data_IF_324688168293
#
_entry.id   IF_324688168293
#
_cell.length_a   1.000
_cell.length_b   1.000
_cell.length_c   1.000
_cell.angle_alpha   90.00
_cell.angle_beta   90.00
_cell.angle_gamma   90.00
#
_symmetry.space_group_name_H-M   'P 1'
#
loop_
_entity.id
_entity.type
_entity.pdbx_description
1 polymer ?
#
# COMPACT_ATOMS: atom_id res chain seq x y z
N UNK A 1 19.52 22.54 -20.16
CA UNK A 1 18.57 21.43 -20.64
C UNK A 1 19.55 20.52 -19.82
N UNK A 2 18.52 19.87 -18.71
CA UNK A 2 19.43 18.38 -18.47
C UNK A 2 18.65 17.12 -18.92
N UNK A 3 19.47 16.25 -19.45
CA UNK A 3 18.79 15.32 -19.82
C UNK A 3 19.12 14.17 -19.21
N UNK A 4 18.56 13.01 -18.80
CA UNK A 4 19.42 12.34 -17.99
C UNK A 4 19.75 11.69 -18.89
N UNK A 5 21.01 10.92 -19.33
CA UNK A 5 21.44 10.52 -20.50
C UNK A 5 21.13 8.83 -20.64
N UNK A 6 20.59 8.20 -19.66
CA UNK A 6 20.31 7.04 -19.71
C UNK A 6 19.15 6.55 -18.37
N UNK A 7 18.03 6.00 -18.70
CA UNK A 7 17.40 5.10 -16.92
C UNK A 7 17.38 4.42 -17.07
N UNK A 8 17.26 3.74 -15.56
CA UNK A 8 17.95 2.15 -15.03
C UNK A 8 16.34 0.91 -15.66
N UNK A 9 16.88 0.36 -15.97
CA UNK A 9 15.51 -1.16 -15.62
C UNK A 9 15.24 -1.03 -14.54
N UNK A 10 13.58 -1.24 -14.60
CA UNK A 10 12.91 -1.21 -13.52
C UNK A 10 13.51 -2.84 -12.42
N UNK A 11 13.35 -2.90 -11.46
CA UNK A 11 14.53 -3.28 -10.25
C UNK A 11 13.14 -3.71 -9.12
N UNK A 12 12.63 -5.19 -9.06
CA UNK A 12 11.35 -5.22 -8.10
C UNK A 12 12.03 -5.65 -6.59
N UNK A 13 13.14 -6.29 -6.63
CA UNK A 13 13.88 -6.68 -5.65
C UNK A 13 15.51 -6.29 -5.19
N UNK A 14 15.05 -4.72 -5.22
CA UNK A 14 16.41 -4.05 -4.92
C UNK A 14 17.20 -4.00 -3.77
N UNK A 15 17.69 -4.27 -3.66
CA UNK A 15 18.94 -5.01 -2.25
C UNK A 15 20.19 -4.69 -2.46
N UNK A 16 20.76 -3.95 -1.18
CA UNK A 16 22.09 -3.45 -0.99
C UNK A 16 21.74 -1.48 -1.09
N UNK A 17 22.81 -1.08 -0.67
CA UNK A 17 23.25 0.41 -1.22
C UNK A 17 23.07 0.84 -2.64
N UNK A 18 22.07 0.26 -3.06
CA UNK A 18 21.60 0.76 -4.61
C UNK A 18 20.99 2.22 -5.17
N UNK A 19 21.62 2.75 -5.93
CA UNK A 19 20.76 3.81 -6.67
C UNK A 19 20.12 3.50 -7.96
N UNK A 20 19.34 4.23 -8.25
CA UNK A 20 18.67 4.00 -10.00
C UNK A 20 18.05 5.37 -9.85
N UNK A 21 17.47 5.36 -11.45
CA UNK A 21 16.88 6.22 -12.14
C UNK A 21 16.02 6.05 -13.12
N UNK A 22 14.45 6.06 -12.58
CA UNK A 22 13.64 5.59 -13.59
C UNK A 22 12.99 6.72 -14.58
N UNK A 23 12.90 6.28 -15.40
CA UNK A 23 12.14 7.13 -16.61
C UNK A 23 10.99 7.63 -15.94
N UNK A 24 9.86 8.62 -15.96
CA UNK A 24 8.96 9.41 -15.15
C UNK A 24 7.57 8.48 -15.38
N UNK A 25 7.68 8.26 -16.76
CA UNK A 25 6.41 7.38 -17.54
C UNK A 25 6.18 5.50 -16.71
N UNK A 26 7.56 5.20 -16.46
CA UNK A 26 7.81 3.65 -15.68
C UNK A 26 6.49 3.88 -14.64
N UNK A 27 5.35 3.06 -14.93
CA UNK A 27 4.45 2.97 -13.68
C UNK A 27 4.78 2.25 -12.39
N UNK A 28 5.68 1.20 -12.47
CA UNK A 28 5.98 0.48 -11.28
C UNK A 28 7.10 2.09 -10.20
N UNK A 29 7.83 2.61 -11.29
CA UNK A 29 8.21 3.50 -9.91
C UNK A 29 7.82 4.66 -9.71
N UNK A 30 6.74 5.06 -10.15
CA UNK A 30 6.03 5.61 -9.94
C UNK A 30 4.80 5.62 -9.39
N UNK A 31 4.41 4.01 -9.04
CA UNK A 31 3.87 4.08 -7.79
C UNK A 31 4.77 3.42 -6.77
N UNK A 32 5.88 3.68 -6.72
CA UNK A 32 6.82 3.05 -5.81
C UNK A 32 7.28 2.01 -5.31
N UNK A 33 6.79 1.07 -6.42
CA UNK A 33 6.51 -0.73 -6.08
C UNK A 33 7.56 -1.34 -5.31
N UNK A 34 7.92 -2.34 -4.44
CA UNK A 34 8.84 -3.06 -4.79
C UNK A 34 8.14 -4.43 -4.10
N UNK A 35 8.86 -5.42 -4.59
CA UNK A 35 8.86 -6.98 -4.34
C UNK A 35 9.08 -6.71 -2.66
N UNK A 36 9.87 -6.33 -1.81
CA UNK A 36 10.16 -6.25 -0.52
C UNK A 36 8.42 -5.53 0.51
N UNK A 37 8.48 -5.96 1.06
CA UNK A 37 7.04 -5.79 2.39
C UNK A 37 7.50 -4.39 3.12
N UNK A 38 7.37 -3.21 1.86
CA UNK A 38 7.75 -1.61 2.55
C UNK A 38 6.65 -1.16 3.03
N UNK A 39 6.88 -0.21 4.53
CA UNK A 39 5.67 0.40 4.82
C UNK A 39 6.39 1.88 4.69
N UNK A 40 5.41 2.72 4.74
CA UNK A 40 6.16 4.64 4.75
C UNK A 40 6.07 4.61 6.06
N UNK A 41 7.66 5.45 5.96
CA UNK A 41 7.88 6.24 7.74
C UNK A 41 8.23 7.49 7.25
N UNK A 42 7.72 8.40 7.96
CA UNK A 42 7.34 9.85 8.08
C UNK A 42 8.88 10.12 8.39
N UNK A 43 9.42 11.09 7.47
CA UNK A 43 11.14 11.51 7.49
C UNK A 43 10.83 13.31 7.46
N UNK A 44 9.60 13.80 7.77
CA UNK A 44 9.19 15.12 7.80
C UNK A 44 9.46 15.90 6.48
N UNK A 45 9.55 15.28 5.54
CA UNK A 45 9.83 15.86 3.94
C UNK A 45 9.11 15.32 2.91
N UNK A 46 8.11 16.45 2.32
CA UNK A 46 7.41 15.73 1.39
C UNK A 46 7.57 15.04 0.39
N UNK A 47 9.00 16.27 -0.02
CA UNK A 47 9.16 15.94 -1.34
C UNK A 47 10.33 14.22 -1.65
N UNK A 48 10.36 13.79 -0.29
CA UNK A 48 10.51 12.04 -0.45
C UNK A 48 10.07 11.29 0.35
N UNK A 49 9.66 10.64 -0.66
CA UNK A 49 8.62 9.14 0.26
C UNK A 49 10.13 8.22 1.02
N UNK A 50 9.77 7.87 1.92
CA UNK A 50 10.40 7.15 2.79
C UNK A 50 9.65 6.17 3.08
N UNK A 51 10.20 4.84 3.00
CA UNK A 51 9.85 3.46 3.16
C UNK A 51 10.72 3.01 4.18
N UNK A 52 10.41 1.59 4.80
CA UNK A 52 10.95 1.06 5.68
C UNK A 52 10.87 -0.38 5.41
N UNK A 53 11.21 -1.96 5.46
CA UNK A 53 11.22 -3.34 5.37
C UNK A 53 10.56 -3.60 6.48
N UNK A 54 9.64 -4.09 6.00
CA UNK A 54 9.01 -4.82 7.58
C UNK A 54 9.48 -6.00 7.93
N UNK A 55 10.36 -6.57 6.94
CA UNK A 55 10.30 -8.14 6.96
C UNK A 55 9.85 -9.21 6.13
N UNK A 56 9.48 -10.44 6.78
CA UNK A 56 8.44 -11.86 6.02
C UNK A 56 8.31 -12.29 7.36
N UNK A 57 6.82 -13.04 7.07
CA UNK A 57 6.77 -13.94 7.72
C UNK A 57 7.11 -14.81 7.95
N UNK A 58 7.34 -16.01 8.55
CA UNK A 58 7.76 -17.04 8.43
C UNK A 58 7.08 -18.02 9.69
N UNK A 59 7.38 -19.68 9.24
CA UNK A 59 6.58 -20.69 10.28
C UNK A 59 7.77 -20.37 11.58
N UNK A 60 6.91 -20.40 12.42
CA UNK A 60 8.20 -20.83 13.46
C UNK A 60 8.64 -22.14 13.96
N UNK A 61 8.63 -23.09 12.88
CA UNK A 61 9.15 -24.48 13.36
C UNK A 61 9.74 -24.58 11.96
N UNK A 62 9.62 -23.55 11.13
CA UNK A 62 10.79 -23.66 9.86
C UNK A 62 10.45 -24.74 8.75
N UNK A 63 9.14 -24.61 8.78
CA UNK A 63 8.64 -26.09 7.76
C UNK A 63 8.93 -26.13 6.77
N UNK A 64 9.30 -27.30 6.47
CA UNK A 64 9.51 -27.25 4.63
C UNK A 64 8.31 -28.13 4.15
N UNK A 65 7.46 -27.07 2.95
CA UNK A 65 6.10 -27.60 2.04
C UNK A 65 6.81 -28.59 1.07
N UNK A 66 5.42 -29.63 1.13
CA UNK A 66 5.72 -30.16 0.44
C UNK A 66 6.31 -30.73 -1.23
N UNK A 67 6.48 -29.37 -2.31
CA UNK A 67 7.39 -28.91 -3.13
C UNK A 67 9.18 -28.63 -2.49
N UNK A 68 9.20 -28.98 -1.24
CA UNK A 68 10.35 -28.35 -1.02
C UNK A 68 11.28 -27.18 -0.17
N UNK A 69 10.30 -26.02 -0.82
CA UNK A 69 10.18 -24.49 0.13
C UNK A 69 9.77 -24.46 0.96
N UNK A 70 10.17 -23.05 1.58
CA UNK A 70 10.02 -22.43 3.29
C UNK A 70 8.48 -21.86 2.86
N UNK A 71 8.22 -21.70 4.32
CA UNK A 71 7.15 -20.51 4.15
C UNK A 71 7.42 -19.28 4.16
N UNK A 72 7.44 -18.61 3.33
CA UNK A 72 7.76 -17.01 3.56
C UNK A 72 6.52 -16.07 2.83
N UNK A 73 5.75 -15.23 3.67
CA UNK A 73 4.39 -14.77 3.36
C UNK A 73 5.00 -13.51 3.29
N UNK A 74 4.06 -12.52 2.44
CA UNK A 74 4.46 -11.25 3.10
C UNK A 74 3.44 -10.24 3.92
N UNK A 75 4.46 -9.89 4.47
CA UNK A 75 3.55 -9.33 5.70
C UNK A 75 2.64 -8.15 5.50
N UNK A 76 1.04 -8.07 6.26
CA UNK A 76 0.63 -6.70 6.03
C UNK A 76 1.30 -5.41 6.38
N UNK A 77 1.01 -4.72 5.53
CA UNK A 77 1.37 -3.55 5.30
C UNK A 77 0.53 -2.65 6.69
N UNK A 78 -0.89 -2.58 7.29
CA UNK A 78 -1.22 -2.03 8.06
C UNK A 78 -0.87 -3.12 9.48
N UNK A 79 -0.64 -2.22 10.25
CA UNK A 79 -0.38 -2.91 11.75
C UNK A 79 -1.22 -3.44 12.27
N UNK A 80 -2.64 -2.98 12.60
CA UNK A 80 -3.56 -3.86 12.95
C UNK A 80 -3.82 -5.50 12.14
N UNK A 81 -3.72 -4.98 10.96
CA UNK A 81 -3.37 -6.53 10.51
C UNK A 81 -2.52 -7.42 10.24
N UNK A 82 -1.01 -6.78 10.30
CA UNK A 82 -0.01 -8.23 11.02
C UNK A 82 0.00 -8.00 12.23
N UNK A 83 -0.83 -7.66 13.44
CA UNK A 83 -0.74 -8.38 14.52
C UNK A 83 -1.47 -9.59 14.29
N UNK A 84 -2.86 -9.31 13.67
CA UNK A 84 -3.35 -9.91 13.55
C UNK A 84 -3.05 -11.42 12.72
N UNK A 85 -1.89 -11.27 11.30
CA UNK A 85 -1.58 -12.55 11.11
C UNK A 85 -0.52 -13.14 11.81
N UNK A 86 0.12 -12.63 12.74
CA UNK A 86 1.12 -13.03 13.81
C UNK A 86 0.40 -14.22 14.96
N UNK A 87 0.77 -14.99 15.07
CA UNK A 87 0.87 -16.41 15.83
C UNK A 87 -0.66 -16.84 15.27
N UNK A 88 -0.96 -17.06 14.04
CA UNK A 88 -1.73 -17.64 12.94
C UNK A 88 -1.42 -18.93 12.92
N UNK A 89 -1.99 -19.95 12.80
CA UNK A 89 -1.48 -21.03 12.11
C UNK A 89 -0.53 -21.46 10.82
N UNK A 90 0.28 -22.36 10.93
CA UNK A 90 1.00 -21.97 10.01
C UNK A 90 -0.17 -22.25 8.28
N UNK A 91 0.08 -21.89 7.35
CA UNK A 91 -0.23 -22.39 5.93
C UNK A 91 -0.49 -23.84 5.55
N UNK A 92 1.06 -24.35 5.68
CA UNK A 92 1.04 -25.90 5.70
C UNK A 92 0.25 -26.70 6.95
N UNK A 93 -0.64 -27.27 6.60
CA UNK A 93 -1.65 -27.82 7.40
C UNK A 93 -0.95 -29.30 8.36
N UNK A 94 0.25 -29.82 8.00
CA UNK A 94 0.33 -30.84 9.02
C UNK A 94 1.63 -30.20 9.80
N UNK A 95 1.65 -29.30 9.77
CA UNK A 95 2.33 -28.43 10.88
C UNK A 95 1.49 -27.82 11.50
N UNK A 96 2.18 -28.05 12.90
CA UNK A 96 1.73 -27.59 14.70
C UNK A 96 2.44 -26.10 14.65
N UNK A 97 3.19 -25.45 13.81
CA UNK A 97 3.97 -23.62 13.67
C UNK A 97 3.14 -22.99 13.63
N UNK A 98 3.56 -21.94 14.48
CA UNK A 98 2.74 -20.71 14.34
C UNK A 98 3.51 -19.93 12.91
N UNK A 99 2.97 -18.65 12.60
CA UNK A 99 3.71 -17.89 11.74
C UNK A 99 3.70 -16.60 12.81
N UNK A 100 5.48 -16.08 12.58
CA UNK A 100 6.08 -15.28 13.15
C UNK A 100 6.66 -14.29 12.21
N UNK A 101 6.92 -12.77 12.81
CA UNK A 101 7.44 -11.97 11.94
C UNK A 101 9.16 -12.17 11.93
N UNK A 102 9.63 -12.21 10.81
CA UNK A 102 11.21 -12.19 10.67
C UNK A 102 11.78 -10.67 10.67
N UNK A 103 11.74 -9.91 11.58
CA UNK A 103 12.40 -8.51 11.29
C UNK A 103 13.59 -8.38 10.53
N UNK A 104 13.03 -7.52 9.43
CA UNK A 104 14.39 -6.74 8.46
C UNK A 104 15.12 -5.71 9.22
N UNK A 105 16.61 -6.42 9.65
CA UNK A 105 17.48 -5.38 10.36
C UNK A 105 18.77 -5.40 9.51
N UNK A 106 18.96 -5.21 8.30
CA UNK A 106 19.63 -5.37 7.66
C UNK A 106 20.49 -3.71 7.33
N UNK A 107 20.25 -2.90 8.15
CA UNK A 107 21.15 -1.82 7.81
C UNK A 107 21.53 -1.63 9.32
N UNK A 108 22.29 -1.88 9.49
CA UNK A 108 23.38 -1.71 10.69
C UNK A 108 22.20 -1.84 11.89
N UNK A 109 21.38 -2.73 12.08
CA UNK A 109 20.50 -3.43 12.92
C UNK A 109 18.75 -2.58 12.98
N UNK A 110 19.15 -1.74 11.96
CA UNK A 110 17.67 -0.98 11.44
C UNK A 110 17.48 -1.35 10.25
N UNK A 111 15.72 -1.84 9.86
CA UNK A 111 15.48 -2.18 8.62
C UNK A 111 15.88 -1.55 7.42
N UNK A 112 16.06 -1.93 6.37
CA UNK A 112 16.69 -1.71 4.92
C UNK A 112 15.26 -0.64 4.55
N UNK A 113 15.97 0.39 4.10
CA UNK A 113 14.69 1.79 3.85
C UNK A 113 15.37 1.84 2.11
N UNK A 114 14.02 2.34 1.70
CA UNK A 114 14.09 2.83 0.51
C UNK A 114 13.54 4.31 0.15
N UNK A 115 14.14 5.42 -0.16
CA UNK A 115 13.56 6.87 -0.80
C UNK A 115 13.51 6.75 -2.18
N UNK A 116 12.06 7.68 -2.24
CA UNK A 116 11.72 7.86 -3.68
C UNK A 116 11.87 9.44 -4.03
N UNK A 117 12.33 9.99 -4.79
CA UNK A 117 12.05 11.36 -5.23
C UNK A 117 11.48 11.34 -6.45
N UNK A 118 10.17 12.47 -6.84
CA UNK A 118 9.53 12.41 -8.26
C UNK A 118 10.48 14.04 -8.59
N UNK A 119 10.40 14.12 -10.14
CA UNK A 119 11.48 15.29 -10.38
C UNK A 119 10.09 15.23 -11.85
N UNK A 120 10.09 16.38 -12.36
CA UNK A 120 9.31 16.40 -13.73
C UNK A 120 10.42 15.84 -14.78
N UNK A 121 11.41 15.14 -14.97
CA UNK A 121 12.21 14.40 -16.19
C UNK A 121 12.69 12.79 -15.32
N UNK A 122 12.53 12.85 -14.52
CA UNK A 122 12.75 11.62 -13.70
C UNK A 122 12.79 11.21 -12.12
N UNK A 123 12.45 9.62 -11.65
CA UNK A 123 12.15 9.37 -10.46
C UNK A 123 13.28 9.07 -10.10
N UNK A 124 13.44 9.74 -9.20
CA UNK A 124 14.96 9.03 -8.08
C UNK A 124 14.96 7.85 -7.36
N UNK A 125 15.61 6.55 -7.23
CA UNK A 125 15.55 5.98 -6.35
C UNK A 125 16.97 5.41 -5.33
N UNK A 126 16.47 5.36 -4.06
CA UNK A 126 17.52 4.55 -3.76
C UNK A 126 17.47 3.74 -2.36
N UNK A 127 17.93 2.98 -2.47
CA UNK A 127 18.25 1.59 -1.69
C UNK A 127 19.35 2.08 -0.16
N UNK A 128 19.13 2.15 1.01
CA UNK A 128 19.97 1.78 2.17
C UNK A 128 19.92 1.08 2.78
N UNK A 129 20.94 -0.20 3.07
CA UNK A 129 21.05 -1.89 3.66
C UNK A 129 21.28 -2.89 2.80
N UNK A 130 21.11 -3.87 3.10
CA UNK A 130 20.91 -5.36 2.42
C UNK A 130 19.83 -6.14 3.44
N UNK A 131 18.78 -6.88 2.68
CA UNK A 131 17.67 -7.74 3.30
C UNK A 131 18.84 -8.79 3.70
N UNK A 132 18.28 -9.01 5.07
CA UNK A 132 18.73 -10.01 6.34
C UNK A 132 17.96 -11.25 6.21
N UNK A 133 16.90 -11.44 5.58
CA UNK A 133 15.30 -12.09 5.26
C UNK A 133 15.50 -12.62 3.96
N UNK A 134 14.82 -14.24 3.90
CA UNK A 134 14.21 -14.28 2.83
C UNK A 134 13.26 -13.15 2.33
N UNK A 135 13.29 -13.42 0.40
CA UNK A 135 12.48 -13.07 -0.15
C UNK A 135 10.73 -13.28 0.01
N UNK A 136 9.94 -12.26 0.94
CA UNK A 136 8.62 -12.59 0.83
C UNK A 136 8.06 -13.14 -0.51
N UNK A 137 6.82 -13.91 -0.72
CA UNK A 137 5.83 -13.59 -1.74
C UNK A 137 5.46 -12.11 -2.49
N UNK A 138 5.43 -12.18 -4.16
CA UNK A 138 5.33 -10.63 -4.35
C UNK A 138 3.70 -10.55 -3.53
N UNK A 139 3.62 -9.19 -4.38
CA UNK A 139 2.32 -8.35 -3.81
C UNK A 139 1.16 -8.80 -4.18
N UNK A 140 1.33 -9.34 -5.63
CA UNK A 140 0.30 -10.23 -6.37
C UNK A 140 -0.67 -11.58 -5.95
N UNK A 141 0.38 -12.27 -5.59
CA UNK A 141 0.20 -13.67 -5.08
C UNK A 141 -0.21 -13.30 -3.86
N UNK A 142 -0.14 -12.29 -3.20
CA UNK A 142 -0.05 -11.91 -1.73
C UNK A 142 -1.92 -11.78 -1.42
N UNK A 143 -2.23 -10.62 -2.34
CA UNK A 143 -3.67 -10.19 -2.72
C UNK A 143 -4.74 -10.93 -3.40
N UNK A 144 -3.94 -12.05 -4.17
CA UNK A 144 -4.92 -13.63 -4.19
C UNK A 144 -5.56 -14.41 -3.21
N UNK A 145 -4.20 -14.23 -2.47
CA UNK A 145 -4.38 -15.52 -1.31
C UNK A 145 -5.29 -14.56 -0.15
N UNK A 146 -5.62 -13.42 -0.30
CA UNK A 146 -6.74 -12.72 0.62
C UNK A 146 -7.72 -12.71 0.17
N UNK A 147 -8.39 -12.77 -0.90
CA UNK A 147 -9.37 -12.74 -1.73
C UNK A 147 -10.05 -14.18 -1.81
N UNK A 148 -9.20 -14.91 -1.81
CA UNK A 148 -9.69 -16.61 -1.65
C UNK A 148 -10.16 -17.29 0.14
N UNK A 149 -9.53 -16.12 0.66
CA UNK A 149 -9.99 -16.74 1.93
C UNK A 149 -10.96 -15.60 2.39
N UNK A 150 -10.89 -14.46 1.79
CA UNK A 150 -12.47 -13.78 2.41
C UNK A 150 -13.78 -14.23 1.22
N UNK A 151 -13.36 -15.15 0.13
CA UNK A 151 -14.40 -15.78 -0.53
C UNK A 151 -15.09 -17.35 0.37
N UNK A 152 -14.47 -17.35 1.55
CA UNK A 152 -14.87 -18.33 2.11
C UNK A 152 -16.17 -17.98 3.84
N UNK A 153 -15.88 -16.68 3.58
CA UNK A 153 -16.56 -15.75 4.60
C UNK A 153 -17.96 -15.58 3.91
N UNK A 154 -17.82 -15.40 2.89
CA UNK A 154 -19.37 -15.05 2.30
C UNK A 154 -20.38 -16.68 2.23
N UNK A 155 -19.76 -17.15 2.31
CA UNK A 155 -20.48 -18.85 2.10
C UNK A 155 -21.51 -18.88 3.63
N UNK A 156 -21.73 -17.50 3.94
CA UNK A 156 -22.72 -17.73 4.99
C UNK A 156 -24.19 -17.18 5.27
N UNK A 157 -24.38 -16.52 4.10
CA UNK A 157 -25.63 -16.33 3.92
C UNK A 157 -26.62 -16.87 2.27
N UNK A 158 -26.18 -18.49 2.49
CA UNK A 158 -26.77 -18.57 1.25
C UNK A 158 -27.56 -20.06 1.90
N UNK A 159 -28.59 -20.36 2.46
CA UNK A 159 -29.32 -21.51 2.34
C UNK A 159 -30.63 -20.80 2.80
N UNK A 160 -31.85 -20.40 1.55
CA UNK A 160 -32.91 -21.04 1.40
C UNK A 160 -33.20 -20.50 -0.49
N UNK A 161 -32.85 -21.82 -1.04
CA UNK A 161 -33.77 -21.70 -2.24
C UNK A 161 -34.63 -23.18 -2.30
N UNK A 162 -35.42 -22.50 -2.06
CA UNK A 162 -36.90 -23.89 -2.60
C UNK A 162 -37.73 -23.22 -2.93
N UNK A 163 -38.52 -23.46 -4.17
CA UNK A 163 -39.46 -22.95 -5.23
C UNK A 163 -40.79 -22.79 -4.57
N UNK A 164 -41.35 -21.34 -4.80
CA UNK A 164 -42.31 -22.01 -5.56
C UNK A 164 -42.73 -20.19 -7.09
N UNK A 165 -43.30 -20.47 -7.87
CA UNK A 165 -43.65 -19.59 -8.67
C UNK A 165 -45.16 -19.44 -8.96
N UNK A 166 -45.36 -18.40 -8.97
CA UNK A 166 -46.54 -17.23 -8.87
C UNK A 166 -46.44 -16.48 -9.30
N UNK A 167 -47.16 -15.95 -10.71
CA UNK A 167 -47.43 -14.61 -11.16
C UNK A 167 -48.72 -13.99 -10.85
N UNK A 168 -48.45 -12.24 -10.59
CA UNK A 168 -50.23 -11.95 -10.68
C UNK A 168 -49.82 -10.45 -9.58
N UNK A 169 -49.71 -9.08 -10.54
CA UNK A 169 -50.40 -8.16 -10.35
C UNK A 169 -51.01 -7.91 -9.20
N UNK A 170 -50.70 -6.53 -8.35
CA UNK A 170 -51.93 -5.84 -8.36
C UNK A 170 -51.27 -4.33 -7.51
N UNK A 171 -51.58 -3.57 -8.36
CA UNK A 171 -51.88 -1.90 -7.97
C UNK A 171 -52.35 -1.19 -6.69
N UNK A 172 -51.44 -0.23 -6.18
CA UNK A 172 -52.17 1.21 -5.76
C UNK A 172 -53.19 1.10 -4.43
N UNK A 173 -52.94 2.12 -3.43
CA UNK A 173 -53.78 3.03 -2.95
C UNK A 173 -54.13 2.65 -1.79
N UNK A 174 -53.68 3.42 -0.35
CA UNK A 174 -54.84 4.19 0.21
C UNK A 174 -53.42 4.79 1.51
N UNK A 175 -53.47 6.15 1.55
CA UNK A 175 -54.06 7.08 2.59
C UNK A 175 -53.18 8.63 2.50
N UNK A 176 -53.61 9.39 1.62
CA UNK A 176 -53.50 10.80 1.55
C UNK A 176 -55.23 11.19 2.46
N UNK A 177 -54.22 11.72 3.45
CA UNK A 177 -55.61 13.00 4.25
C UNK A 177 -54.26 13.08 5.85
N UNK A 178 -54.57 14.51 5.79
CA UNK A 178 -55.32 15.59 5.50
C UNK A 178 -54.35 17.23 6.42
N UNK A 179 -53.64 18.07 5.33
CA UNK A 179 -53.66 19.61 5.96
C UNK A 179 -52.20 19.63 7.13
N UNK A 180 -51.47 20.26 7.04
CA UNK A 180 -51.26 21.77 6.43
C UNK A 180 -51.45 22.71 7.98
N UNK A 181 -50.28 23.14 8.27
CA UNK A 181 -50.46 24.72 8.84
C UNK A 181 -48.86 24.73 9.51
N UNK A 182 -47.80 25.66 8.90
CA UNK A 182 -47.08 26.53 9.51
C UNK A 182 -46.13 26.16 10.49
N UNK A 183 -44.60 26.07 9.94
CA UNK A 183 -43.29 25.99 10.99
C UNK A 183 -42.29 26.07 9.76
N UNK A 184 -41.66 27.18 9.56
CA UNK A 184 -40.55 27.36 8.97
C UNK A 184 -39.15 27.20 10.06
N UNK A 185 -38.88 26.46 10.54
CA UNK A 185 -37.24 26.17 10.93
C UNK A 185 -36.11 25.75 10.27
N UNK A 186 -34.91 26.46 9.90
CA UNK A 186 -34.00 26.46 9.13
C UNK A 186 -33.27 24.84 9.39
N UNK A 187 -33.25 24.25 8.88
CA UNK A 187 -32.18 22.98 9.40
C UNK A 187 -30.60 23.61 8.98
N UNK A 188 -29.87 23.03 10.17
CA UNK A 188 -28.64 23.68 10.39
C UNK A 188 -27.64 22.95 9.15
N UNK A 189 -26.75 24.14 8.28
CA UNK A 189 -26.12 23.98 7.09
C UNK A 189 -24.84 23.37 8.11
N UNK A 190 -25.29 21.58 7.92
CA UNK A 190 -23.83 21.13 8.22
C UNK A 190 -22.52 21.28 7.62
N UNK A 191 -21.85 22.23 7.85
CA UNK A 191 -20.45 23.17 7.40
C UNK A 191 -19.71 22.34 7.42
N UNK A 192 -19.47 21.33 6.00
CA UNK A 192 -18.30 20.46 5.79
C UNK A 192 -16.72 20.88 5.81
N UNK A 193 -16.12 20.88 6.98
CA UNK A 193 -15.13 21.21 7.32
C UNK A 193 -13.88 20.32 7.12
N UNK A 194 -14.08 19.01 6.90
CA UNK A 194 -13.67 18.10 5.88
C UNK A 194 -13.39 18.51 4.43
N UNK A 195 -14.62 19.09 3.63
CA UNK A 195 -13.77 19.47 1.88
C UNK A 195 -13.57 20.64 2.16
N UNK A 196 -13.81 21.60 2.98
CA UNK A 196 -12.72 22.68 3.36
C UNK A 196 -11.38 22.96 3.28
N UNK A 197 -10.58 21.62 4.44
CA UNK A 197 -9.87 21.53 4.99
C UNK A 197 -8.66 20.35 3.49
N UNK A 198 -10.26 19.65 3.35
CA UNK A 198 -9.20 18.59 1.55
C UNK A 198 -9.21 19.91 0.24
N UNK A 199 -10.10 20.91 0.10
CA UNK A 199 -9.74 21.93 -0.78
C UNK A 199 -8.50 22.77 -0.45
N UNK A 200 -8.24 23.22 0.87
CA UNK A 200 -7.03 23.59 1.44
C UNK A 200 -5.82 23.55 0.78
N UNK A 201 -6.20 22.24 1.52
CA UNK A 201 -4.41 21.28 1.62
C UNK A 201 -4.11 20.91 -0.39
N UNK A 202 -5.30 21.19 -0.89
CA UNK A 202 -4.71 21.15 -2.66
C UNK A 202 -4.58 22.47 -2.69
N UNK A 203 -4.96 23.16 -2.36
CA UNK A 203 -4.42 24.97 -2.82
C UNK A 203 -3.27 25.33 -2.33
N UNK A 204 -2.71 24.96 -1.26
CA UNK A 204 -1.76 24.89 -0.53
C UNK A 204 -0.38 23.91 -1.40
N UNK A 205 -0.74 23.05 -1.68
CA UNK A 205 0.13 21.91 -2.57
C UNK A 205 0.36 22.55 -4.26
N UNK A 206 -0.23 23.15 -4.73
CA UNK A 206 -0.51 24.22 -5.99
C UNK A 206 0.15 25.54 -6.14
N UNK A 207 0.17 26.63 -4.63
CA UNK A 207 0.73 27.69 -4.76
C UNK A 207 2.36 27.26 -4.56
N UNK A 208 2.56 26.31 -3.78
CA UNK A 208 4.09 25.82 -3.31
C UNK A 208 4.67 25.49 -4.81
N UNK A 209 4.28 24.72 -5.96
CA UNK A 209 4.64 24.39 -6.62
C UNK A 209 5.30 25.54 -7.96
N UNK A 210 4.83 27.19 -7.98
CA UNK A 210 5.05 28.29 -8.16
C UNK A 210 6.01 28.87 -7.88
N UNK A 211 6.82 28.88 -7.01
CA UNK A 211 7.87 29.82 -6.11
C UNK A 211 9.01 28.41 -6.14
N UNK A 212 9.90 28.30 -6.84
CA UNK A 212 11.38 28.29 -6.67
C UNK A 212 12.39 28.48 -7.88
N UNK A 213 13.55 29.46 -7.55
CA UNK A 213 14.49 29.64 -8.40
C UNK A 213 15.16 28.39 -9.00
N UNK A 214 15.82 28.29 -10.05
CA UNK A 214 16.47 27.06 -10.86
C UNK A 214 17.96 26.67 -10.10
N UNK A 215 17.56 25.44 -9.58
CA UNK A 215 18.62 24.50 -9.04
C UNK A 215 19.32 23.72 -9.85
N UNK A 216 20.66 23.48 -9.48
CA UNK A 216 21.87 23.05 -10.22
C UNK A 216 22.21 21.83 -10.92
N UNK A 217 23.00 21.92 -11.88
CA UNK A 217 23.15 20.71 -13.13
C UNK A 217 23.40 19.36 -11.83
N UNK A 218 22.96 18.33 -12.05
CA UNK A 218 23.02 17.05 -11.84
C UNK A 218 23.69 15.73 -12.66
N UNK A 219 25.31 15.68 -12.83
CA UNK A 219 25.92 14.23 -12.96
C UNK A 219 25.86 13.46 -11.98
N UNK A 220 26.45 11.98 -12.24
CA UNK A 220 25.86 10.59 -11.25
C UNK A 220 26.70 10.95 -10.01
N UNK A 221 26.99 11.86 -10.12
CA UNK A 221 28.66 12.49 -8.91
C UNK A 221 27.15 13.24 -8.06
N UNK A 222 25.79 13.69 -8.62
CA UNK A 222 24.91 14.73 -7.74
C UNK A 222 23.73 14.22 -7.31
N UNK A 223 23.60 12.52 -7.26
CA UNK A 223 22.67 11.83 -6.91
C UNK A 223 22.41 11.89 -5.19
N UNK A 224 24.15 11.73 -4.76
CA UNK A 224 24.38 12.47 -3.58
C UNK A 224 23.68 13.68 -2.86
N UNK A 225 23.15 14.12 -3.70
CA UNK A 225 22.57 15.53 -2.55
C UNK A 225 20.77 15.26 -3.46
N UNK A 226 20.50 14.72 -3.77
CA UNK A 226 18.76 14.58 -4.24
C UNK A 226 18.09 13.80 -2.95
N UNK A 227 18.75 13.24 -2.38
CA UNK A 227 17.92 12.47 -1.63
C UNK A 227 18.24 12.57 -0.11
N UNK A 228 19.27 13.43 0.15
CA UNK A 228 19.14 13.96 1.99
C UNK A 228 19.06 15.03 1.40
#
# INVERSE_FOLDING_TARGET
MLEVVNYDEWSEWANGHVRQVYNPDCEEARKHLSGWAMRNTNNHNVSILKKSCLGVLVCSLGCILPNGGQVHLRPAICDKARKKQQHTACPNKPCPGVLEIQPCRGHCGYPVTHFWRHTPHAIFFQAKGHHDHPRPEPKSTAESRRSTTSARRMRGFGVFLDCDAAVGSKIMSLKQRRRRTSGSFPLPVKRNYRQQQQQQQQQQQQEQQQQQPPPPLISNKCIYYLIN
#
